data_IF_989048705457
#
_entry.id   IF_989048705457
#
_cell.length_a   1.000
_cell.length_b   1.000
_cell.length_c   1.000
_cell.angle_alpha   90.00
_cell.angle_beta   90.00
_cell.angle_gamma   90.00
#
_symmetry.space_group_name_H-M   'P 1'
#
loop_
_entity.id
_entity.type
_entity.pdbx_description
1 polymer ?
#
# COMPACT_ATOMS: atom_id res chain seq x y z
N UNK A 1 27.62 -15.83 10.12
CA UNK A 1 27.49 -15.31 8.85
C UNK A 1 26.51 -14.04 9.12
N UNK A 2 27.76 -12.83 8.48
CA UNK A 2 26.86 -11.72 8.26
C UNK A 2 26.29 -11.81 7.20
N UNK A 3 24.19 -11.33 7.19
CA UNK A 3 24.28 -10.80 5.96
C UNK A 3 23.87 -9.07 5.60
N UNK A 4 24.25 -8.11 6.49
CA UNK A 4 24.35 -6.77 5.74
C UNK A 4 25.11 -6.83 4.63
N UNK A 5 24.51 -5.62 4.01
CA UNK A 5 25.24 -4.91 3.07
C UNK A 5 25.49 -3.31 2.91
N UNK A 6 26.85 -2.89 3.69
CA UNK A 6 26.47 -1.07 3.97
C UNK A 6 26.14 -0.66 2.05
N UNK A 7 26.63 -0.94 1.18
CA UNK A 7 25.74 -0.57 0.03
C UNK A 7 24.98 -0.08 -0.18
N UNK A 8 23.89 -1.09 0.16
CA UNK A 8 22.51 -1.20 -0.21
C UNK A 8 21.73 -0.57 1.84
N UNK A 9 22.24 -0.15 2.69
CA UNK A 9 21.71 -0.07 3.87
C UNK A 9 20.99 1.62 3.68
N UNK A 10 21.66 2.32 3.22
CA UNK A 10 20.68 3.50 3.36
C UNK A 10 19.37 3.39 2.55
N UNK A 11 19.52 2.47 1.23
CA UNK A 11 18.23 2.20 0.43
C UNK A 11 17.44 1.49 1.52
N UNK A 12 17.25 0.24 2.59
CA UNK A 12 16.54 -0.18 3.75
C UNK A 12 16.22 0.79 4.25
N UNK A 13 16.91 1.94 4.52
CA UNK A 13 16.50 2.86 5.88
C UNK A 13 15.78 3.79 4.86
N UNK A 14 15.94 3.99 3.76
CA UNK A 14 14.22 4.62 3.16
C UNK A 14 13.33 3.91 3.04
N UNK A 15 13.16 2.54 2.12
CA UNK A 15 11.99 2.00 2.53
C UNK A 15 11.30 1.60 3.71
N UNK A 16 11.90 1.61 5.18
CA UNK A 16 11.50 1.32 6.39
C UNK A 16 10.77 2.88 6.51
N UNK A 17 11.32 3.78 6.57
CA UNK A 17 11.30 5.35 7.23
C UNK A 17 10.90 6.09 5.91
N UNK A 18 11.04 6.01 5.04
CA UNK A 18 10.59 6.83 3.87
C UNK A 18 11.83 7.96 3.54
N UNK A 19 12.83 8.25 4.10
CA UNK A 19 13.95 8.86 3.56
C UNK A 19 15.26 8.41 4.13
N UNK A 20 16.40 8.51 3.78
CA UNK A 20 17.65 7.90 4.19
C UNK A 20 18.24 9.05 5.23
N UNK A 21 18.00 9.94 5.68
CA UNK A 21 17.89 10.82 6.71
C UNK A 21 16.99 10.44 8.01
N UNK A 22 16.69 9.74 8.88
CA UNK A 22 15.75 9.22 9.87
C UNK A 22 15.88 10.37 10.70
N UNK A 23 15.33 10.52 11.40
CA UNK A 23 15.12 11.84 12.69
C UNK A 23 15.89 10.97 13.85
N UNK A 24 15.77 12.00 15.07
CA UNK A 24 17.06 12.06 15.68
C UNK A 24 16.39 11.00 16.85
N UNK A 25 15.14 10.65 17.00
CA UNK A 25 14.79 9.13 17.71
C UNK A 25 15.58 7.67 17.17
N UNK A 26 15.89 7.89 15.87
CA UNK A 26 16.71 7.21 15.06
C UNK A 26 18.16 7.06 14.99
N UNK A 27 18.63 7.60 15.69
CA UNK A 27 20.04 8.39 15.93
C UNK A 27 21.43 7.51 16.04
N UNK A 28 21.06 5.93 16.26
CA UNK A 28 21.45 4.90 16.18
C UNK A 28 22.02 4.64 14.54
N UNK A 29 21.27 4.98 13.79
CA UNK A 29 21.06 4.74 12.15
C UNK A 29 22.24 5.77 11.39
N UNK A 30 22.25 6.81 12.18
CA UNK A 30 23.38 7.71 11.52
C UNK A 30 25.29 7.25 12.04
N UNK A 31 25.11 6.11 13.15
CA UNK A 31 25.99 5.44 13.41
C UNK A 31 26.63 4.43 13.01
N UNK A 32 25.88 3.65 12.45
CA UNK A 32 25.63 2.42 11.24
C UNK A 32 27.09 1.90 10.74
N UNK A 33 27.64 2.54 10.01
CA UNK A 33 28.72 2.42 9.24
C UNK A 33 30.03 2.59 10.43
N UNK A 34 30.14 3.16 11.84
CA UNK A 34 31.41 3.18 12.43
C UNK A 34 30.86 1.76 13.46
N UNK A 35 29.88 1.21 13.36
CA UNK A 35 29.84 0.10 14.28
C UNK A 35 30.51 -1.31 14.63
N UNK A 36 30.57 -2.14 14.61
CA UNK A 36 31.22 -2.96 14.83
C UNK A 36 30.35 -4.14 13.87
N UNK A 37 31.33 -5.22 12.91
CA UNK A 37 29.51 -6.43 12.45
C UNK A 37 28.21 -6.88 12.88
N UNK A 38 28.90 -7.22 14.43
CA UNK A 38 27.98 -7.51 15.05
C UNK A 38 26.47 -6.83 15.32
N UNK A 39 27.09 -5.73 15.31
CA UNK A 39 25.88 -4.59 16.03
C UNK A 39 24.81 -4.06 14.74
N UNK A 40 26.10 -4.21 13.07
CA UNK A 40 25.24 -3.84 11.92
C UNK A 40 24.77 -4.68 11.58
N UNK A 41 24.71 -6.20 11.90
CA UNK A 41 23.84 -7.14 11.82
C UNK A 41 22.32 -7.09 12.67
N UNK A 42 22.70 -6.50 14.01
CA UNK A 42 21.06 -6.56 14.86
C UNK A 42 20.70 -5.32 14.27
N UNK A 43 20.92 -4.35 13.89
CA UNK A 43 20.17 -2.96 13.25
C UNK A 43 19.73 -3.80 11.85
N UNK A 44 20.66 -3.93 10.81
CA UNK A 44 20.07 -4.63 9.83
C UNK A 44 18.50 -5.63 10.04
N UNK A 45 18.80 -6.40 10.72
CA UNK A 45 17.55 -6.91 11.10
C UNK A 45 16.71 -6.87 11.54
N UNK A 46 16.50 -5.94 12.82
CA UNK A 46 15.84 -4.63 12.80
C UNK A 46 14.79 -4.09 11.88
N UNK A 47 15.77 -3.57 10.89
CA UNK A 47 15.36 -2.97 10.29
C UNK A 47 14.17 -3.82 9.01
N UNK A 48 14.95 -5.00 7.94
CA UNK A 48 14.25 -5.83 7.66
C UNK A 48 12.86 -6.28 8.62
N UNK A 49 12.60 -6.17 9.64
CA UNK A 49 11.49 -7.36 10.50
C UNK A 49 10.72 -6.07 10.59
N UNK A 50 11.00 -4.49 10.42
CA UNK A 50 9.63 -3.59 10.34
C UNK A 50 9.48 -3.25 9.20
N UNK A 51 10.24 -3.50 7.81
CA UNK A 51 10.05 -3.67 6.27
C UNK A 51 8.62 -4.24 6.54
N UNK A 52 8.96 -6.04 6.95
CA UNK A 52 7.87 -6.78 6.62
C UNK A 52 6.63 -6.67 7.34
N UNK A 53 6.84 -6.11 8.79
CA UNK A 53 5.32 -5.53 9.14
C UNK A 53 4.75 -4.58 8.31
N UNK A 54 5.23 -3.70 7.81
CA UNK A 54 4.51 -2.44 7.34
C UNK A 54 4.57 -2.75 5.88
N UNK A 55 5.13 -4.12 5.13
CA UNK A 55 4.41 -4.46 3.94
C UNK A 55 3.02 -5.72 4.32
N UNK A 56 3.25 -6.30 5.54
CA UNK A 56 1.98 -6.96 5.66
C UNK A 56 0.69 -6.08 6.27
N UNK A 57 1.19 -5.10 7.09
CA UNK A 57 0.23 -4.16 7.25
C UNK A 57 -0.73 -3.56 5.90
N UNK A 58 -0.03 -2.76 4.91
CA UNK A 58 0.19 -2.46 3.60
C UNK A 58 -1.07 -3.51 2.92
N UNK A 59 -0.52 -4.49 2.68
CA UNK A 59 -1.35 -5.42 2.14
C UNK A 59 -2.65 -5.71 2.54
N UNK A 60 -2.51 -6.02 3.90
CA UNK A 60 -3.85 -6.17 4.59
C UNK A 60 -4.93 -4.94 4.20
N UNK A 61 -4.25 -3.98 4.52
CA UNK A 61 -4.81 -2.42 4.05
C UNK A 61 -6.23 -3.00 2.80
N UNK A 62 -5.13 -2.97 2.07
CA UNK A 62 -4.81 -3.38 0.28
C UNK A 62 -6.47 -4.67 0.52
N UNK A 63 -6.27 -5.67 0.80
CA UNK A 63 -7.04 -6.38 0.88
C UNK A 63 -8.77 -5.77 1.63
N UNK A 64 -8.21 -5.14 2.35
CA UNK A 64 -9.77 -4.76 3.28
C UNK A 64 -9.74 -3.77 2.51
N UNK A 65 -9.55 -2.76 1.89
CA UNK A 65 -10.17 -1.86 0.76
C UNK A 65 -11.33 -2.64 -0.31
N UNK A 66 -10.58 -4.11 -1.40
CA UNK A 66 -10.90 -4.59 -1.87
C UNK A 66 -11.87 -5.20 -1.35
N UNK A 67 -12.11 -5.94 -0.41
CA UNK A 67 -13.69 -6.60 0.09
C UNK A 67 -14.57 -5.46 0.54
N UNK A 68 -14.33 -4.40 1.57
CA UNK A 68 -15.24 -3.59 1.01
C UNK A 68 -16.14 -3.19 0.19
N UNK A 69 -15.39 -2.59 -0.93
CA UNK A 69 -15.87 -2.63 -2.56
C UNK A 69 -16.72 -3.67 -3.33
N UNK A 70 -16.19 -4.55 -2.94
CA UNK A 70 -17.01 -5.56 -3.39
C UNK A 70 -18.46 -5.96 -2.50
N UNK A 71 -18.58 -5.67 -1.51
CA UNK A 71 -19.57 -5.82 -0.69
C UNK A 71 -20.26 -4.56 -0.56
N UNK A 72 -19.62 -3.91 -1.11
CA UNK A 72 -21.09 -2.45 -1.79
C UNK A 72 -21.37 -2.98 -3.16
N UNK A 73 -20.44 -3.66 -3.75
CA UNK A 73 -21.17 -4.14 -5.23
C UNK A 73 -22.15 -5.28 -4.84
N UNK A 74 -22.09 -5.99 -4.17
CA UNK A 74 -23.41 -7.11 -3.63
C UNK A 74 -24.68 -6.25 -2.85
N UNK A 75 -24.23 -5.58 -1.69
CA UNK A 75 -25.43 -4.35 -1.19
C UNK A 75 -26.01 -3.64 -2.75
N UNK A 76 -25.86 -3.29 -3.48
CA UNK A 76 -26.55 -2.83 -4.94
C UNK A 76 -27.25 -3.62 -5.54
N UNK A 77 -26.53 -4.89 -5.78
CA UNK A 77 -27.04 -5.76 -6.66
C UNK A 77 -28.53 -6.73 -5.91
N UNK A 78 -28.35 -6.44 -4.32
CA UNK A 78 -29.79 -7.22 -3.66
C UNK A 78 -30.66 -6.11 -3.66
N UNK A 79 -29.78 -4.44 -4.09
CA UNK A 79 -30.93 -3.50 -4.06
C UNK A 79 -31.45 -3.35 -5.55
N UNK A 80 -31.20 -4.11 -5.98
CA UNK A 80 -32.30 -3.72 -7.67
C UNK A 80 -30.94 -3.77 -8.78
N UNK A 81 -29.65 -4.03 -8.62
CA UNK A 81 -28.61 -4.00 -9.50
C UNK A 81 -28.75 -5.12 -10.36
N UNK A 82 -29.15 -5.43 -11.34
CA UNK A 82 -28.93 -6.46 -12.71
C UNK A 82 -27.82 -7.64 -12.44
N UNK A 83 -26.66 -6.79 -12.62
CA UNK A 83 -25.45 -6.93 -12.65
C UNK A 83 -24.25 -6.35 -12.19
N UNK A 84 -23.03 -7.22 -11.95
CA UNK A 84 -21.91 -6.46 -11.39
C UNK A 84 -21.30 -5.06 -11.94
N UNK A 85 -21.77 -4.78 -13.44
CA UNK A 85 -21.18 -3.86 -13.93
C UNK A 85 -22.25 -3.21 -13.70
N UNK A 86 -23.70 -2.95 -13.63
CA UNK A 86 -24.55 -1.65 -13.32
C UNK A 86 -24.68 -1.35 -11.73
N UNK A 87 -24.31 -2.41 -11.21
CA UNK A 87 -23.89 -2.20 -9.63
C UNK A 87 -22.83 -0.76 -9.25
N UNK A 88 -21.92 -1.20 -10.18
CA UNK A 88 -20.76 -0.04 -9.94
C UNK A 88 -21.09 1.20 -10.98
N UNK A 89 -22.18 1.02 -11.81
CA UNK A 89 -22.31 2.32 -12.49
C UNK A 89 -23.32 3.07 -11.13
N UNK A 90 -24.31 2.45 -10.88
CA UNK A 90 -25.02 3.30 -9.24
C UNK A 90 -23.94 3.37 -7.91
N UNK A 91 -22.63 2.94 -8.22
CA UNK A 91 -21.93 3.60 -7.33
C UNK A 91 -21.60 4.99 -7.65
N UNK A 92 -20.90 4.54 -8.83
CA UNK A 92 -20.25 6.45 -9.76
C UNK A 92 -21.43 7.16 -9.74
N UNK A 93 -22.59 7.17 -9.78
CA UNK A 93 -23.78 8.36 -9.88
C UNK A 93 -23.66 8.18 -8.29
N UNK A 94 -23.67 7.44 -7.76
CA UNK A 94 -24.11 7.52 -5.79
C UNK A 94 -23.31 8.72 -5.18
N UNK A 95 -22.05 9.00 -6.17
CA UNK A 95 -20.70 9.68 -5.64
C UNK A 95 -20.46 10.22 -6.48
N UNK A 96 -21.54 10.75 -8.05
CA UNK A 96 -21.01 11.99 -8.92
C UNK A 96 -19.54 11.75 -9.26
N UNK A 97 -19.45 10.51 -9.43
CA UNK A 97 -18.09 10.30 -10.73
C UNK A 97 -18.33 9.82 -11.67
N UNK A 98 -16.95 9.95 -12.63
CA UNK A 98 -17.13 10.23 -14.06
C UNK A 98 -16.50 8.76 -14.33
N UNK A 99 -16.86 7.97 -15.45
CA UNK A 99 -16.06 7.06 -15.66
C UNK A 99 -14.59 7.44 -16.86
N UNK A 100 -15.01 8.63 -17.31
CA UNK A 100 -14.01 9.08 -17.94
C UNK A 100 -12.02 9.17 -17.47
N UNK A 101 -11.87 8.98 -15.99
CA UNK A 101 -10.61 8.69 -15.61
C UNK A 101 -10.66 7.68 -14.95
N UNK A 102 -10.77 6.09 -14.96
CA UNK A 102 -10.29 4.93 -14.12
C UNK A 102 -9.38 5.20 -12.93
N UNK A 103 -8.19 5.62 -13.67
CA UNK A 103 -7.25 6.16 -12.14
C UNK A 103 -8.04 7.06 -11.03
N UNK A 104 -8.76 8.49 -11.28
CA UNK A 104 -9.00 9.31 -10.45
C UNK A 104 -10.09 8.52 -9.87
N UNK A 105 -10.89 7.81 -10.25
CA UNK A 105 -12.45 7.26 -10.01
C UNK A 105 -11.67 6.74 -9.01
N UNK A 106 -10.71 5.40 -8.77
CA UNK A 106 -10.32 4.78 -7.82
C UNK A 106 -9.54 5.44 -6.76
N UNK A 107 -9.33 6.24 -6.76
CA UNK A 107 -8.42 7.76 -6.07
C UNK A 107 -9.67 7.88 -5.20
N UNK A 108 -10.80 8.47 -5.66
CA UNK A 108 -11.74 8.83 -5.30
C UNK A 108 -12.87 7.90 -4.28
N UNK A 109 -13.24 6.79 -4.39
CA UNK A 109 -13.56 5.81 -4.19
C UNK A 109 -12.63 4.60 -2.84
N UNK A 110 -11.50 5.32 -2.97
CA UNK A 110 -10.69 5.03 -2.05
C UNK A 110 -10.18 3.64 -2.15
N UNK A 111 -10.24 3.08 -3.14
CA UNK A 111 -9.96 1.55 -4.07
C UNK A 111 -8.72 1.39 -4.01
N UNK A 112 -7.85 0.26 -4.46
CA UNK A 112 -6.62 0.21 -5.30
C UNK A 112 -6.98 0.12 -6.58
N UNK A 113 -5.81 1.11 -7.57
CA UNK A 113 -6.15 1.05 -9.07
C UNK A 113 -6.08 -0.50 -9.52
N UNK A 114 -6.48 -1.80 -9.10
CA UNK A 114 -6.46 -3.03 -9.56
C UNK A 114 -8.18 -2.83 -10.55
N UNK A 115 -8.97 -2.16 -9.74
CA UNK A 115 -10.01 -1.99 -10.53
C UNK A 115 -10.22 -0.73 -11.68
N UNK A 116 -8.99 -0.15 -11.81
CA UNK A 116 -8.82 0.47 -13.09
C UNK A 116 -9.44 -0.06 -14.34
N UNK A 117 -8.89 -1.01 -14.65
CA UNK A 117 -9.23 -2.02 -16.13
C UNK A 117 -10.59 -2.07 -16.09
N UNK A 118 -11.18 -2.55 -14.95
CA UNK A 118 -12.77 -2.55 -15.06
C UNK A 118 -13.20 -1.58 -15.29
N UNK A 119 -13.05 -0.64 -14.62
CA UNK A 119 -13.61 0.89 -15.02
C UNK A 119 -13.74 1.32 -16.40
N UNK A 120 -12.50 1.26 -16.83
CA UNK A 120 -12.08 1.36 -18.23
C UNK A 120 -13.29 0.53 -19.20
N UNK A 121 -13.02 -0.26 -18.96
CA UNK A 121 -13.69 -1.52 -19.78
C UNK A 121 -15.92 -0.98 -19.60
N UNK A 122 -15.87 -0.47 -18.74
CA UNK A 122 -17.24 0.57 -18.58
C UNK A 122 -17.56 1.41 -18.83
N UNK A 123 -16.54 2.23 -19.75
CA UNK A 123 -16.51 3.51 -20.74
C UNK A 123 -17.55 3.53 -21.67
#
# INVERSE_FOLDING_TARGET
MFIYDDNTFSDLVKEVYGTRSPAREYGHLFYYYDETPEKKQIIWDDLCDRLEETMAEELEAHHRKIAMFEDSIQKYIKLGASTRKDAIRWIFDAEDISFDDPGYACYLLNIPYVYEDEFRSMK
#
